data_IF_647263691140
#
_entry.id   IF_647263691140
#
_cell.length_a   1.000
_cell.length_b   1.000
_cell.length_c   1.000
_cell.angle_alpha   90.00
_cell.angle_beta   90.00
_cell.angle_gamma   90.00
#
_symmetry.space_group_name_H-M   'P 1'
#
loop_
_entity.id
_entity.type
_entity.pdbx_description
1 polymer ?
#
# COMPACT_ATOMS: atom_id res chain seq x y z
N UNK A 1 -10.00 0.99 -2.82
CA UNK A 1 -8.52 1.40 -1.83
C UNK A 1 -7.53 1.26 -3.14
N UNK A 2 -7.01 1.31 -3.59
CA UNK A 2 -5.55 0.46 -4.03
C UNK A 2 -4.00 0.59 -3.13
N UNK A 3 -3.22 -0.56 -3.33
CA UNK A 3 -2.45 -0.41 -2.64
C UNK A 3 -0.98 -0.87 -3.63
N UNK A 4 -0.24 0.09 -3.78
CA UNK A 4 1.13 -0.56 -4.49
C UNK A 4 2.41 -1.55 -3.41
N UNK A 5 2.43 -2.13 -2.97
CA UNK A 5 3.88 -2.66 -2.56
C UNK A 5 4.75 -2.78 -3.62
N UNK A 6 6.00 -1.97 -3.54
CA UNK A 6 7.14 -2.56 -4.16
C UNK A 6 8.14 -3.28 -3.85
N UNK A 7 8.86 -4.46 -3.23
CA UNK A 7 9.48 -5.60 -2.97
C UNK A 7 10.78 -4.81 -3.24
N UNK A 8 10.85 -4.57 -4.41
CA UNK A 8 12.49 -3.75 -4.77
C UNK A 8 13.02 -2.36 -4.21
N UNK A 9 12.11 -1.64 -3.52
CA UNK A 9 11.97 -0.34 -2.74
C UNK A 9 13.26 -0.99 -1.70
N UNK A 10 14.06 -0.03 -1.35
CA UNK A 10 15.10 0.01 -0.28
C UNK A 10 16.32 -1.20 -0.72
N UNK A 11 16.63 -1.55 -1.79
CA UNK A 11 17.92 -2.17 -2.73
C UNK A 11 18.82 -1.13 -3.35
N UNK A 12 18.77 0.45 -3.27
CA UNK A 12 19.44 1.52 -4.27
C UNK A 12 20.94 0.81 -3.74
N UNK A 13 21.86 1.03 -5.09
CA UNK A 13 23.06 1.30 -4.73
C UNK A 13 23.82 1.76 -4.11
N UNK A 14 22.92 3.40 -3.79
CA UNK A 14 23.48 3.59 -2.96
C UNK A 14 23.59 3.28 -1.50
N UNK A 15 22.77 2.17 -0.63
CA UNK A 15 23.24 1.41 0.41
C UNK A 15 24.44 1.01 0.40
N UNK A 16 25.60 1.01 -0.86
CA UNK A 16 26.38 -0.19 -0.75
C UNK A 16 27.53 1.27 -0.81
N UNK A 17 27.06 2.28 -1.54
CA UNK A 17 28.13 3.94 -1.53
C UNK A 17 27.82 4.96 -0.21
N UNK A 18 26.84 4.40 0.49
CA UNK A 18 26.38 5.19 1.97
C UNK A 18 26.07 4.63 3.30
N UNK A 19 26.35 4.26 4.41
CA UNK A 19 26.00 4.20 5.66
C UNK A 19 24.36 3.82 6.17
N UNK A 20 23.24 3.77 5.03
CA UNK A 20 21.97 3.94 4.63
C UNK A 20 21.59 2.67 5.13
N UNK A 21 20.52 2.60 6.20
CA UNK A 21 19.89 1.45 6.83
C UNK A 21 19.19 0.69 5.54
N UNK A 22 19.25 -0.54 5.57
CA UNK A 22 18.68 -1.47 4.53
C UNK A 22 17.15 -2.06 5.34
N UNK A 23 15.69 -2.27 4.74
CA UNK A 23 14.79 -1.82 5.29
C UNK A 23 14.49 -3.53 4.62
N UNK A 24 14.82 -4.52 5.30
CA UNK A 24 14.28 -5.89 5.05
C UNK A 24 12.89 -6.12 4.76
N UNK A 25 12.29 -6.97 3.97
CA UNK A 25 11.15 -7.52 3.70
C UNK A 25 9.76 -7.75 4.77
N UNK A 26 10.63 -7.80 5.87
CA UNK A 26 9.74 -8.44 6.97
C UNK A 26 9.14 -7.07 7.88
N UNK A 27 10.37 -5.72 7.67
CA UNK A 27 9.52 -4.74 7.70
C UNK A 27 8.73 -3.92 7.39
N UNK A 28 8.82 -4.50 6.17
CA UNK A 28 7.52 -3.72 4.94
C UNK A 28 6.01 -4.39 5.12
N UNK A 29 6.73 -5.81 5.60
CA UNK A 29 5.23 -6.86 5.91
C UNK A 29 4.25 -6.22 6.94
N UNK A 30 5.35 -5.94 8.17
CA UNK A 30 4.67 -5.24 9.43
C UNK A 30 4.22 -4.28 9.15
N UNK A 31 5.05 -2.90 8.70
CA UNK A 31 4.32 -1.52 8.25
C UNK A 31 2.91 -1.95 7.33
N UNK A 32 3.03 -2.68 6.44
CA UNK A 32 1.65 -2.64 5.68
C UNK A 32 0.40 -3.30 6.24
N UNK A 33 1.02 -4.46 7.49
CA UNK A 33 0.08 -5.57 8.44
C UNK A 33 -0.63 -4.36 9.27
N UNK A 34 0.49 -3.38 10.12
CA UNK A 34 0.04 -2.33 10.84
C UNK A 34 -1.02 -1.28 10.20
N UNK A 35 -0.77 -1.02 8.58
CA UNK A 35 -1.42 -0.14 7.85
C UNK A 35 -3.55 -0.83 7.63
N UNK A 36 -3.22 -2.08 7.18
CA UNK A 36 -4.66 -2.78 7.28
C UNK A 36 -4.76 -3.15 8.26
N UNK A 37 -4.46 -3.25 9.73
CA UNK A 37 -5.09 -3.07 11.11
C UNK A 37 -5.90 -1.51 11.52
N UNK A 38 -4.86 -0.81 11.25
CA UNK A 38 -5.97 0.62 11.15
C UNK A 38 -7.10 1.06 10.29
N UNK A 39 -6.79 0.55 8.67
CA UNK A 39 -7.90 0.94 8.11
C UNK A 39 -9.14 0.50 8.65
N UNK A 40 -9.32 -1.82 8.55
CA UNK A 40 -9.95 -2.23 8.84
C UNK A 40 -11.50 -1.52 10.07
N UNK A 41 -10.91 -0.93 11.14
CA UNK A 41 -11.20 -0.27 12.35
C UNK A 41 -12.68 0.45 11.87
N UNK A 42 -12.36 1.23 10.71
CA UNK A 42 -13.22 1.93 10.12
C UNK A 42 -14.70 1.22 9.34
N UNK A 43 -14.77 0.20 9.24
CA UNK A 43 -15.52 -0.59 8.66
C UNK A 43 -15.41 -1.16 6.91
N UNK A 44 -16.03 -2.11 6.85
CA UNK A 44 -15.71 -2.28 5.30
C UNK A 44 -15.18 -1.71 4.08
N UNK A 45 -14.19 -1.91 3.81
CA UNK A 45 -13.28 -1.17 2.67
C UNK A 45 -12.67 -2.67 2.10
N UNK A 46 -12.89 -2.13 0.75
CA UNK A 46 -12.40 -3.22 -0.55
C UNK A 46 -11.11 -2.60 -1.07
N UNK A 47 -9.86 -3.35 -0.88
CA UNK A 47 -8.70 -3.13 -1.40
C UNK A 47 -7.91 -3.66 -2.42
N UNK A 48 -7.92 -2.92 -3.55
CA UNK A 48 -7.15 -3.68 -4.63
C UNK A 48 -5.59 -3.82 -4.69
N UNK A 49 -5.30 -4.86 -4.26
CA UNK A 49 -3.03 -4.05 -5.00
C UNK A 49 -2.68 -4.77 -5.56
N UNK A 50 -1.33 -4.22 -5.87
CA UNK A 50 -0.34 -4.84 -7.03
C UNK A 50 -0.21 -6.26 -6.94
N UNK A 51 -0.07 -7.42 -7.67
CA UNK A 51 0.50 -8.58 -6.84
C UNK A 51 2.11 -8.55 -7.31
N UNK A 52 3.27 -8.94 -6.48
CA UNK A 52 4.08 -8.92 -6.48
C UNK A 52 4.28 -10.29 -6.13
N UNK A 53 6.33 -10.42 -6.43
CA UNK A 53 6.69 -11.72 -6.21
C UNK A 53 7.21 -12.09 -4.83
N UNK A 54 6.99 -11.60 -3.68
CA UNK A 54 6.96 -11.93 -2.40
C UNK A 54 6.14 -12.01 -1.82
N UNK A 55 4.58 -12.04 -2.77
CA UNK A 55 3.78 -11.84 -1.86
C UNK A 55 3.45 -10.43 -0.61
N UNK A 56 4.22 -10.00 -0.44
CA UNK A 56 4.21 -8.79 0.77
C UNK A 56 2.87 -8.62 1.31
N UNK A 57 1.99 -8.09 0.59
CA UNK A 57 0.53 -7.42 0.96
C UNK A 57 0.10 -8.38 1.41
N UNK A 58 -0.14 -9.86 0.79
CA UNK A 58 -1.06 -11.03 1.07
C UNK A 58 -0.29 -11.79 2.40
N UNK A 59 1.04 -11.60 2.70
CA UNK A 59 1.98 -11.87 3.94
C UNK A 59 1.24 -11.11 4.84
N UNK A 60 1.32 -9.68 4.69
CA UNK A 60 0.69 -8.92 5.93
C UNK A 60 -0.94 -8.69 6.04
N UNK A 61 -1.80 -9.14 5.11
CA UNK A 61 -3.32 -9.42 5.27
C UNK A 61 -3.44 -10.78 5.89
N UNK A 62 -2.23 -11.78 6.34
CA UNK A 62 -2.29 -13.29 6.67
C UNK A 62 -1.88 -13.21 7.76
N UNK A 63 -0.85 -11.96 8.71
CA UNK A 63 -0.58 -12.12 10.10
C UNK A 63 -1.63 -11.13 10.40
N UNK A 64 -2.56 -10.58 10.29
CA UNK A 64 -3.84 -9.94 10.72
C UNK A 64 -4.19 -10.71 11.78
N UNK A 65 -3.97 -10.33 13.46
CA UNK A 65 -4.99 -11.26 13.95
C UNK A 65 -6.69 -11.10 14.02
N UNK A 66 -7.09 -11.54 14.52
CA UNK A 66 -8.64 -11.35 14.53
C UNK A 66 -8.95 -10.27 15.33
N UNK A 67 -10.58 -10.29 14.76
CA UNK A 67 -10.76 -8.85 15.33
C UNK A 67 -12.46 -9.79 16.48
N UNK A 68 -11.70 -9.80 17.65
CA UNK A 68 -12.64 -10.66 18.57
C UNK A 68 -13.75 -10.17 18.75
N UNK A 69 -14.03 -9.01 18.71
CA UNK A 69 -15.39 -8.28 19.18
C UNK A 69 -16.57 -8.05 17.89
N UNK A 70 -16.06 -8.06 16.66
CA UNK A 70 -16.84 -8.30 15.62
C UNK A 70 -16.97 -9.86 14.90
N UNK A 71 -17.70 -10.81 15.27
CA UNK A 71 -18.06 -12.21 15.15
C UNK A 71 -17.40 -12.97 14.22
N UNK A 72 -16.67 -12.19 13.37
CA UNK A 72 -16.49 -12.81 12.27
C UNK A 72 -14.63 -12.34 12.04
N UNK A 73 -13.89 -13.25 11.43
CA UNK A 73 -12.64 -13.07 11.10
C UNK A 73 -12.47 -12.45 10.00
N UNK A 74 -11.85 -11.23 10.09
CA UNK A 74 -11.73 -10.09 8.63
C UNK A 74 -12.94 -9.25 8.68
N UNK A 75 -13.69 -9.42 9.38
CA UNK A 75 -15.38 -8.58 9.03
C UNK A 75 -14.93 -7.20 9.06
N UNK A 76 -15.00 -6.14 7.68
CA UNK A 76 -13.91 -4.70 7.43
C UNK A 76 -13.38 -4.94 6.17
N UNK A 77 -12.71 -6.19 5.97
CA UNK A 77 -11.23 -5.67 5.15
C UNK A 77 -11.36 -6.89 3.91
N UNK A 78 -11.78 -6.60 2.62
CA UNK A 78 -11.78 -7.46 1.44
C UNK A 78 -10.13 -7.04 0.97
N UNK A 79 -9.15 -7.91 0.43
CA UNK A 79 -8.06 -7.51 -0.03
C UNK A 79 -7.99 -8.34 -1.22
N UNK A 80 -8.11 -7.66 -2.03
CA UNK A 80 -7.98 -8.88 -3.26
C UNK A 80 -6.73 -8.28 -4.61
N UNK A 81 -5.78 -9.29 -5.46
CA UNK A 81 -5.07 -8.44 -6.15
C UNK A 81 -6.08 -8.05 -7.70
N UNK A 82 -5.32 -6.86 -8.49
CA UNK A 82 -5.59 -6.89 -9.63
C UNK A 82 -5.09 -7.58 -10.89
N UNK A 83 -5.89 -7.62 -11.96
CA UNK A 83 -5.37 -8.95 -12.29
C UNK A 83 -4.76 -9.06 -13.46
N UNK A 84 -3.77 -8.64 -12.57
CA UNK A 84 -1.99 -8.42 -13.19
C UNK A 84 -1.20 -9.59 -12.69
N UNK A 85 -0.20 -10.00 -14.16
CA UNK A 85 0.74 -11.32 -13.75
C UNK A 85 2.11 -10.49 -14.12
N UNK A 86 2.49 -10.40 -12.56
CA UNK A 86 4.19 -9.45 -12.07
C UNK A 86 5.02 -9.86 -13.38
N UNK A 87 5.80 -8.89 -13.91
CA UNK A 87 7.23 -9.53 -14.29
C UNK A 87 8.27 -8.93 -13.87
N UNK A 88 8.42 -8.01 -12.65
CA UNK A 88 8.81 -7.32 -11.79
C UNK A 88 9.58 -5.89 -12.66
N UNK A 89 8.64 -5.45 -13.54
CA UNK A 89 9.41 -4.61 -14.37
C UNK A 89 8.37 -2.94 -13.58
N UNK A 90 9.06 -1.51 -14.14
CA UNK A 90 8.53 -0.87 -13.96
C UNK A 90 7.27 -1.00 -14.10
N UNK A 91 6.48 -1.44 -15.62
CA UNK A 91 5.75 -1.52 -16.33
C UNK A 91 4.41 -2.39 -15.13
N UNK A 92 4.42 -2.76 -14.32
CA UNK A 92 3.98 -3.48 -13.66
C UNK A 92 3.39 -2.48 -12.74
N UNK A 93 3.78 -1.86 -11.99
CA UNK A 93 3.16 -0.09 -11.67
C UNK A 93 2.50 0.44 -12.11
N UNK A 94 2.53 1.19 -13.21
CA UNK A 94 2.14 1.26 -14.56
C UNK A 94 0.82 1.04 -14.41
N UNK A 95 0.62 -0.70 -14.87
CA UNK A 95 -0.19 -1.09 -15.18
C UNK A 95 -1.43 -1.07 -14.29
N UNK A 96 -0.88 -2.37 -12.97
CA UNK A 96 -1.71 -1.89 -11.42
C UNK A 96 -2.66 -0.60 -11.43
N UNK A 97 -1.79 0.80 -11.23
CA UNK A 97 -2.12 1.73 -11.08
C UNK A 97 -3.16 2.18 -11.80
N UNK A 98 -3.14 2.13 -13.63
CA UNK A 98 -4.10 1.82 -14.45
C UNK A 98 -5.65 1.63 -14.51
N UNK A 99 -5.45 0.05 -13.99
CA UNK A 99 -6.15 -0.97 -13.71
C UNK A 99 -7.15 -0.77 -11.89
N UNK A 100 -6.66 0.37 -10.92
CA UNK A 100 -7.16 0.74 -10.11
C UNK A 100 -7.84 1.86 -10.37
N UNK A 101 -7.27 2.88 -11.08
CA UNK A 101 -8.45 3.55 -11.21
C UNK A 101 -9.10 3.41 -12.13
N UNK A 102 -9.50 2.62 -13.18
CA UNK A 102 -10.39 2.03 -13.67
C UNK A 102 -11.36 1.14 -12.70
N UNK A 103 -10.95 0.63 -12.09
CA UNK A 103 -11.73 -0.35 -10.86
C UNK A 103 -12.68 0.74 -9.74
N UNK A 104 -12.31 2.08 -9.71
CA UNK A 104 -13.26 3.04 -9.14
C UNK A 104 -11.95 3.61 -7.63
N UNK A 105 -10.81 3.01 -7.49
CA UNK A 105 -10.40 3.47 -6.56
C UNK A 105 -10.36 4.86 -5.85
N UNK A 106 -10.76 5.43 -4.76
CA UNK A 106 -11.23 7.31 -4.15
C UNK A 106 -9.21 7.44 -4.31
N UNK A 107 -8.63 6.19 -3.57
CA UNK A 107 -7.75 6.60 -2.94
C UNK A 107 -6.16 5.35 -3.05
N UNK A 108 -5.16 5.85 -3.57
CA UNK A 108 -3.81 5.46 -3.62
C UNK A 108 -3.17 5.15 -2.42
N UNK A 109 -2.66 3.86 -1.78
CA UNK A 109 -1.40 4.19 -1.18
C UNK A 109 -0.33 3.66 -1.77
N UNK A 110 1.02 4.22 -1.63
CA UNK A 110 2.48 3.64 -2.00
C UNK A 110 3.17 2.89 -0.79
N UNK A 111 3.69 1.86 -0.74
CA UNK A 111 4.78 1.09 0.01
C UNK A 111 6.20 1.49 -0.94
N UNK A 112 6.91 2.34 -1.17
CA UNK A 112 7.52 2.80 -2.08
C UNK A 112 8.99 3.69 -2.09
N UNK A 113 9.55 3.90 -2.73
CA UNK A 113 10.68 5.36 -3.01
C UNK A 113 10.17 6.27 -3.88
N UNK A 114 11.11 7.42 -4.40
CA UNK A 114 10.56 7.97 -5.05
C UNK A 114 10.38 7.31 -6.96
N UNK A 115 10.97 6.54 -7.21
CA UNK A 115 10.61 5.72 -8.44
C UNK A 115 9.66 5.50 -8.43
N UNK A 116 8.84 4.56 -7.18
CA UNK A 116 7.45 3.68 -7.32
C UNK A 116 6.45 5.26 -7.56
N UNK A 117 6.53 5.82 -6.49
CA UNK A 117 5.85 7.17 -6.46
C UNK A 117 5.34 8.15 -7.77
N UNK A 118 6.82 8.30 -8.58
CA UNK A 118 6.65 8.87 -9.62
C UNK A 118 5.99 8.51 -10.75
N UNK A 119 6.39 7.23 -10.45
CA UNK A 119 5.19 5.95 -11.77
C UNK A 119 3.45 6.26 -11.55
N UNK A 120 3.25 6.11 -10.06
CA UNK A 120 2.32 5.54 -9.73
C UNK A 120 1.83 7.06 -9.98
N UNK A 121 2.26 8.55 -9.62
CA UNK A 121 1.82 9.69 -10.14
C UNK A 121 1.15 9.81 -11.28
N UNK A 122 2.08 9.49 -12.33
CA UNK A 122 2.05 9.51 -13.50
C UNK A 122 1.34 8.77 -14.04
N UNK A 123 0.03 7.50 -13.66
CA UNK A 123 -1.33 6.85 -13.89
C UNK A 123 -2.17 7.39 -12.99
N UNK A 124 -2.34 8.42 -12.01
CA UNK A 124 -2.88 8.04 -10.82
C UNK A 124 -4.24 8.96 -11.12
N UNK A 125 -3.88 9.67 -11.92
CA UNK A 125 -4.96 11.00 -12.69
C UNK A 125 -5.19 11.67 -11.71
N UNK A 126 -6.58 11.61 -11.58
CA UNK A 126 -7.46 12.85 -10.38
C UNK A 126 -7.30 11.75 -8.61
N UNK A 127 -6.82 10.31 -8.71
CA UNK A 127 -7.16 9.59 -7.56
C UNK A 127 -5.86 10.10 -6.97
N UNK A 128 -6.34 10.60 -5.72
CA UNK A 128 -5.19 11.35 -4.36
C UNK A 128 -4.32 10.06 -4.00
N UNK A 129 -2.86 10.62 -3.95
CA UNK A 129 -1.74 9.20 -3.37
C UNK A 129 -1.58 9.66 -2.22
N UNK A 130 -1.46 8.65 -1.06
CA UNK A 130 -1.04 8.48 0.01
C UNK A 130 0.25 7.78 -0.04
N UNK A 131 1.68 8.63 0.04
CA UNK A 131 2.80 7.78 -0.48
C UNK A 131 3.87 7.64 0.92
N UNK A 132 3.95 6.73 1.22
CA UNK A 132 4.67 6.03 2.53
C UNK A 132 5.65 5.21 2.11
N UNK A 133 6.71 6.17 2.78
CA UNK A 133 8.24 5.78 2.58
C UNK A 133 8.06 4.09 3.20
N UNK A 134 8.89 3.03 2.06
CA UNK A 134 9.32 2.12 2.26
C UNK A 134 10.75 1.24 2.51
N UNK A 135 11.66 2.64 2.61
CA UNK A 135 12.91 2.49 2.30
C UNK A 135 13.55 3.98 3.56
N UNK A 136 14.19 4.38 3.29
CA UNK A 136 15.42 5.14 4.11
C UNK A 136 15.51 6.36 2.86
N UNK A 137 16.08 7.31 3.39
CA UNK A 137 16.38 8.39 2.51
C UNK A 137 15.90 9.00 0.71
N UNK A 138 14.09 8.57 1.14
CA UNK A 138 13.05 9.03 0.22
C UNK A 138 13.08 10.88 0.49
N UNK A 139 12.70 11.24 -0.71
CA UNK A 139 12.16 13.26 -0.22
C UNK A 139 10.55 13.09 -0.44
N UNK A 140 10.10 12.37 -1.66
CA UNK A 140 8.45 12.74 -1.89
C UNK A 140 7.79 11.54 -0.56
N UNK A 141 7.88 10.63 -0.56
CA UNK A 141 7.16 9.53 0.78
C UNK A 141 7.59 9.90 2.37
N UNK A 142 6.07 10.32 2.56
CA UNK A 142 6.16 10.13 4.38
C UNK A 142 6.47 8.98 4.97
N UNK A 143 7.34 9.71 5.82
CA UNK A 143 8.21 8.53 6.99
C UNK A 143 7.04 8.81 8.51
N UNK A 144 5.89 7.98 8.00
CA UNK A 144 4.66 7.43 8.92
C UNK A 144 4.51 6.38 9.27
N UNK A 145 4.14 6.10 10.77
CA UNK A 145 3.76 5.16 11.48
C UNK A 145 2.64 4.47 10.57
N UNK A 146 2.45 3.19 10.31
CA UNK A 146 1.67 2.06 9.32
C UNK A 146 -0.02 2.35 10.18
N UNK A 147 -0.13 1.95 11.66
CA UNK A 147 -1.73 2.43 12.01
C UNK A 147 -2.10 3.72 11.56
N UNK A 148 -1.58 4.85 12.19
CA UNK A 148 -1.81 6.19 11.98
C UNK A 148 -2.11 5.94 10.55
N UNK A 149 -1.31 5.74 9.26
CA UNK A 149 -1.88 6.12 8.18
C UNK A 149 -3.15 5.20 7.44
N UNK A 150 -3.06 4.07 8.09
CA UNK A 150 -4.57 3.61 7.32
C UNK A 150 -5.31 3.81 8.35
N UNK A 151 -6.07 4.40 9.62
CA UNK A 151 -6.76 5.02 10.28
C UNK A 151 -6.73 6.35 9.13
N UNK A 152 -5.86 7.17 8.67
CA UNK A 152 -6.32 8.36 8.03
C UNK A 152 -6.61 8.02 6.67
N UNK A 153 -6.49 6.93 6.17
CA UNK A 153 -6.99 6.90 4.84
C UNK A 153 -8.51 5.93 5.10
N UNK A 154 -8.66 5.31 6.02
CA UNK A 154 -10.28 5.21 6.69
C UNK A 154 -11.02 6.16 6.89
N UNK A 155 -10.68 7.12 7.09
CA UNK A 155 -11.89 8.52 7.50
C UNK A 155 -11.57 9.12 6.33
N UNK A 156 -10.45 9.48 5.62
CA UNK A 156 -10.66 9.94 4.26
C UNK A 156 -12.12 9.23 3.14
N UNK A 157 -11.50 7.95 3.33
CA UNK A 157 -13.11 6.96 2.36
C UNK A 157 -13.99 7.53 2.47
N UNK A 158 -14.11 7.43 4.22
CA UNK A 158 -15.40 7.41 5.36
C UNK A 158 -16.11 9.31 4.41
N UNK A 159 -15.19 9.82 4.87
CA UNK A 159 -15.68 11.43 4.17
C UNK A 159 -15.99 11.33 2.76
N UNK A 160 -15.27 10.83 1.64
CA UNK A 160 -15.97 11.19 0.22
C UNK A 160 -16.50 10.32 -0.05
N UNK A 161 -17.12 9.18 1.02
CA UNK A 161 -18.67 8.77 0.91
C UNK A 161 -20.05 9.21 1.53
N UNK A 162 -19.54 10.07 2.66
CA UNK A 162 -20.97 10.92 3.27
C UNK A 162 -20.96 12.21 2.12
N UNK A 163 -20.00 12.51 2.02
CA UNK A 163 -20.36 13.85 1.12
C UNK A 163 -21.11 13.95 -0.25
N UNK A 164 -21.95 12.63 -0.51
CA UNK A 164 -22.84 11.80 -1.41
C UNK A 164 -24.02 11.86 -0.97
#
# INVERSE_FOLDING_TARGET
MGLLANPSSGYDVRRLVSSAETVTNLVKVNRIARFLSGLRVLGPCRVLFMPERLNLVQCAFKSLQPLEDRGSLQSGLVVEPVELKPQGTPDDTLAATRMMCKSGCNLLITFGGDGTNRLVAMESGQVPLLPISAGTNNIFPLSCEGTRAGLVAGIFLKMLNSGT
#
